data_IF_740674912997
#
_entry.id   IF_740674912997
#
_cell.length_a   1.000
_cell.length_b   1.000
_cell.length_c   1.000
_cell.angle_alpha   90.00
_cell.angle_beta   90.00
_cell.angle_gamma   90.00
#
_symmetry.space_group_name_H-M   'P 1'
#
loop_
_entity.id
_entity.type
_entity.pdbx_description
1 polymer ?
#
# COMPACT_ATOMS: atom_id res chain seq x y z
N UNK A 1 3.90 3.89 -51.35
CA UNK A 1 5.71 3.62 -50.45
C UNK A 1 4.48 3.48 -49.36
N UNK A 2 3.90 2.36 -48.83
CA UNK A 2 3.76 2.27 -47.59
C UNK A 2 4.01 1.17 -46.81
N UNK A 3 5.60 0.02 -47.65
CA UNK A 3 5.94 -0.98 -47.03
C UNK A 3 7.06 -0.61 -46.01
N UNK A 4 7.49 0.42 -45.36
CA UNK A 4 8.65 0.74 -44.98
C UNK A 4 8.28 1.04 -43.30
N UNK A 5 7.15 1.49 -42.80
CA UNK A 5 6.91 1.31 -41.23
C UNK A 5 6.88 0.31 -40.64
N UNK A 6 5.99 -1.21 -41.76
CA UNK A 6 5.72 -1.64 -40.79
C UNK A 6 7.21 -3.10 -40.52
N UNK A 7 7.98 -3.32 -41.39
CA UNK A 7 8.80 -3.70 -41.21
C UNK A 7 10.16 -3.21 -40.33
N UNK A 8 9.99 -1.64 -39.86
CA UNK A 8 11.15 -1.29 -39.11
C UNK A 8 10.22 -1.45 -37.41
N UNK A 9 9.10 -1.31 -37.69
CA UNK A 9 8.50 -1.82 -36.68
C UNK A 9 8.81 -3.24 -35.84
N UNK A 10 8.79 -4.14 -36.63
CA UNK A 10 8.65 -5.51 -36.50
C UNK A 10 9.91 -6.05 -36.23
N UNK A 11 11.12 -5.29 -37.22
CA UNK A 11 12.54 -5.30 -36.46
C UNK A 11 12.54 -4.95 -35.03
N UNK A 12 12.25 -3.43 -34.73
CA UNK A 12 12.75 -2.89 -33.63
C UNK A 12 12.16 -3.94 -32.08
N UNK A 13 10.84 -4.41 -32.62
CA UNK A 13 10.06 -5.73 -31.89
C UNK A 13 11.10 -6.81 -31.14
N UNK A 14 11.61 -7.54 -32.72
CA UNK A 14 12.32 -8.32 -32.74
C UNK A 14 13.66 -8.15 -31.55
N UNK A 15 14.45 -6.78 -31.97
CA UNK A 15 15.87 -6.66 -31.14
C UNK A 15 15.65 -6.49 -29.76
N UNK A 16 14.40 -5.74 -29.57
CA UNK A 16 13.99 -5.73 -28.14
C UNK A 16 13.64 -7.16 -27.24
N UNK A 17 13.04 -7.99 -28.06
CA UNK A 17 12.66 -9.36 -27.38
C UNK A 17 13.96 -9.98 -27.35
N UNK A 18 14.73 -9.74 -28.32
CA UNK A 18 16.31 -10.46 -28.38
C UNK A 18 17.19 -10.28 -27.13
N UNK A 19 17.13 -8.74 -26.90
CA UNK A 19 17.67 -7.87 -25.84
C UNK A 19 16.88 -7.94 -24.63
N UNK A 20 15.88 -8.26 -24.50
CA UNK A 20 15.20 -8.70 -22.95
C UNK A 20 15.57 -10.22 -23.07
N UNK A 21 15.42 -10.79 -23.65
CA UNK A 21 15.49 -12.22 -23.41
C UNK A 21 17.00 -12.61 -23.02
N UNK A 22 18.01 -11.54 -23.45
CA UNK A 22 19.33 -11.36 -23.13
C UNK A 22 19.64 -11.41 -22.05
N UNK A 23 18.92 -9.71 -21.50
CA UNK A 23 19.13 -9.16 -20.48
C UNK A 23 18.60 -10.52 -19.46
N UNK A 24 17.56 -10.42 -19.48
CA UNK A 24 17.23 -12.15 -18.68
C UNK A 24 17.60 -13.26 -18.31
N UNK A 25 18.13 -13.34 -19.37
CA UNK A 25 19.41 -14.65 -19.13
C UNK A 25 20.53 -14.34 -18.78
N UNK A 26 21.11 -12.77 -18.78
CA UNK A 26 22.26 -12.52 -17.87
C UNK A 26 22.25 -11.89 -16.97
N UNK A 27 20.64 -12.09 -16.12
CA UNK A 27 20.19 -12.02 -15.27
C UNK A 27 20.49 -13.52 -14.28
N UNK A 28 19.66 -14.24 -14.85
CA UNK A 28 19.75 -15.74 -14.63
C UNK A 28 21.07 -16.18 -14.68
N UNK A 29 21.84 -15.89 -15.45
CA UNK A 29 23.36 -16.70 -15.03
C UNK A 29 24.18 -15.78 -14.08
N UNK A 30 23.80 -14.91 -13.79
CA UNK A 30 24.16 -14.12 -12.53
C UNK A 30 23.93 -14.53 -11.24
N UNK A 31 23.48 -15.57 -10.58
CA UNK A 31 23.35 -15.87 -9.54
C UNK A 31 25.05 -16.21 -8.98
N UNK A 32 25.62 -14.99 -9.05
CA UNK A 32 26.48 -14.31 -7.67
C UNK A 32 26.05 -15.03 -6.77
N UNK A 33 26.08 -15.10 -5.15
CA UNK A 33 25.02 -15.60 -4.44
C UNK A 33 24.58 -14.08 -4.01
N UNK A 34 23.32 -13.56 -4.67
CA UNK A 34 22.83 -12.81 -4.21
C UNK A 34 21.96 -13.09 -2.91
N UNK A 35 22.31 -11.82 -1.71
CA UNK A 35 21.68 -12.65 -0.51
C UNK A 35 20.13 -11.68 -0.42
N UNK A 36 19.50 -12.73 0.06
CA UNK A 36 18.07 -13.24 0.29
C UNK A 36 17.80 -12.05 0.35
N UNK A 37 16.45 -11.17 0.37
CA UNK A 37 15.73 -9.69 0.44
C UNK A 37 14.25 -10.45 1.07
N UNK A 38 13.42 -10.36 2.62
CA UNK A 38 12.80 -10.26 2.57
C UNK A 38 12.47 -8.74 3.73
N UNK A 39 12.82 -7.72 3.41
CA UNK A 39 13.67 -6.48 3.76
C UNK A 39 11.97 -6.02 4.07
N UNK A 40 11.49 -5.66 2.33
CA UNK A 40 9.86 -4.93 2.31
C UNK A 40 9.69 -5.51 1.16
N UNK A 41 8.36 -5.45 0.84
CA UNK A 41 7.56 -5.49 -0.17
C UNK A 41 7.37 -4.77 -1.70
N UNK A 42 9.06 -3.66 -1.81
CA UNK A 42 8.99 -3.12 -2.82
C UNK A 42 10.44 -2.43 -3.26
N UNK A 43 11.01 -4.13 -3.27
CA UNK A 43 12.41 -4.00 -3.60
C UNK A 43 12.53 -4.02 -5.09
N UNK A 44 11.86 -4.87 -5.68
CA UNK A 44 11.52 -5.23 -7.09
C UNK A 44 10.96 -3.86 -8.24
N UNK A 45 11.15 -3.80 -9.17
CA UNK A 45 10.64 -2.76 -10.03
C UNK A 45 9.40 -3.07 -10.45
N UNK A 46 8.97 -3.46 -11.65
CA UNK A 46 7.14 -3.46 -11.81
C UNK A 46 7.43 -4.73 -12.44
N UNK A 47 6.06 -5.77 -11.94
CA UNK A 47 5.85 -6.90 -13.08
C UNK A 47 5.37 -6.71 -14.28
N UNK A 48 5.87 -8.08 -15.28
CA UNK A 48 6.26 -7.74 -16.45
C UNK A 48 5.13 -7.09 -17.51
N UNK A 49 3.54 -7.65 -17.00
CA UNK A 49 2.69 -7.01 -17.99
C UNK A 49 2.66 -5.80 -17.41
N UNK A 50 3.29 -5.09 -16.46
CA UNK A 50 2.98 -3.50 -16.58
C UNK A 50 4.45 -2.84 -17.53
N UNK A 51 5.13 -3.16 -16.94
CA UNK A 51 6.19 -2.70 -17.85
C UNK A 51 5.97 -3.36 -19.44
N UNK A 52 5.40 -4.03 -19.85
CA UNK A 52 5.09 -4.71 -21.43
C UNK A 52 4.14 -3.93 -21.96
N UNK A 53 2.97 -3.14 -20.87
CA UNK A 53 2.01 -2.04 -21.27
C UNK A 53 2.56 -0.34 -21.42
N UNK A 54 3.88 -0.23 -20.59
CA UNK A 54 4.24 0.83 -20.59
C UNK A 54 5.34 1.06 -22.05
N UNK A 55 5.91 -0.17 -22.48
CA UNK A 55 6.72 0.03 -23.88
C UNK A 55 5.61 -0.45 -24.98
N UNK A 56 4.78 -1.09 -24.80
CA UNK A 56 3.64 -0.74 -25.69
C UNK A 56 3.21 0.64 -26.37
N UNK A 57 2.57 1.40 -25.20
CA UNK A 57 2.33 2.40 -25.25
C UNK A 57 3.00 3.52 -25.49
N UNK A 58 4.38 3.37 -25.24
CA UNK A 58 5.31 4.30 -24.81
C UNK A 58 5.36 6.03 -26.31
N UNK A 59 4.95 5.39 -27.75
CA UNK A 59 5.16 6.20 -28.69
C UNK A 59 4.09 7.17 -28.91
N UNK A 60 2.78 6.74 -28.04
CA UNK A 60 1.39 7.09 -28.50
C UNK A 60 1.40 8.47 -27.84
N UNK A 61 0.88 9.97 -28.74
CA UNK A 61 0.67 10.36 -28.36
C UNK A 61 -0.99 11.18 -27.58
N UNK A 62 -1.04 11.34 -26.17
CA UNK A 62 -1.69 11.37 -25.28
C UNK A 62 -1.74 12.79 -24.92
N UNK A 63 -2.99 13.23 -23.92
CA UNK A 63 -3.36 13.96 -23.18
C UNK A 63 -2.23 14.59 -21.76
N UNK A 64 -1.92 14.99 -21.60
CA UNK A 64 -0.75 15.01 -20.03
C UNK A 64 -2.46 15.55 -18.74
N UNK A 65 -1.17 15.51 -17.79
CA UNK A 65 -2.19 15.88 -16.48
C UNK A 65 -2.97 14.83 -15.70
N UNK A 66 -3.27 13.46 -16.62
CA UNK A 66 -4.04 12.76 -16.20
C UNK A 66 -5.37 12.38 -17.00
N UNK A 67 -5.68 13.33 -17.98
CA UNK A 67 -6.71 13.44 -18.54
C UNK A 67 -6.55 12.65 -20.08
N UNK A 68 -5.69 11.63 -20.10
CA UNK A 68 -5.74 10.76 -21.28
C UNK A 68 -6.40 9.72 -20.84
N UNK A 69 -6.76 8.59 -22.01
CA UNK A 69 -8.18 7.86 -21.92
C UNK A 69 -7.47 6.49 -20.88
N UNK A 70 -5.91 6.73 -20.87
CA UNK A 70 -5.52 5.27 -20.20
C UNK A 70 -6.12 5.40 -18.88
N UNK A 71 -5.71 7.12 -18.30
CA UNK A 71 -6.41 7.66 -16.80
C UNK A 71 -7.90 7.09 -17.07
N UNK A 72 -8.14 7.31 -17.66
CA UNK A 72 -10.38 7.52 -17.80
C UNK A 72 -10.45 5.84 -17.42
N UNK A 73 -9.52 5.13 -18.38
CA UNK A 73 -10.09 3.86 -18.05
C UNK A 73 -9.52 2.62 -17.21
N UNK A 74 -8.28 3.62 -16.30
CA UNK A 74 -8.24 2.91 -14.81
C UNK A 74 -9.05 3.30 -14.21
N UNK A 75 -9.48 4.23 -13.50
CA UNK A 75 -10.74 5.40 -13.06
C UNK A 75 -11.84 4.45 -13.13
N UNK A 76 -12.37 4.34 -14.44
CA UNK A 76 -13.60 3.58 -14.48
C UNK A 76 -13.66 2.01 -13.83
N UNK A 77 -12.58 1.21 -14.10
CA UNK A 77 -11.90 -0.14 -13.68
C UNK A 77 -12.37 -0.20 -12.49
N UNK A 78 -11.56 1.08 -11.65
CA UNK A 78 -11.56 0.85 -9.84
C UNK A 78 -12.85 1.61 -9.24
N UNK A 79 -13.61 2.31 -10.15
CA UNK A 79 -14.78 2.49 -9.57
C UNK A 79 -15.57 1.29 -9.64
N UNK A 80 -15.58 0.55 -10.81
CA UNK A 80 -16.15 -0.79 -10.48
C UNK A 80 -16.15 -1.96 -10.16
N UNK A 81 -15.01 -1.87 -9.49
CA UNK A 81 -14.53 -3.15 -8.64
C UNK A 81 -14.86 -2.71 -7.24
N UNK A 82 -14.77 -1.16 -6.90
CA UNK A 82 -14.89 -0.83 -5.54
C UNK A 82 -16.87 -0.80 -5.04
N UNK A 83 -17.42 -0.93 -6.44
CA UNK A 83 -18.78 -0.90 -6.52
C UNK A 83 -19.38 0.88 -6.16
N UNK A 84 -18.35 1.87 -6.54
CA UNK A 84 -18.57 3.43 -6.43
C UNK A 84 -18.74 3.67 -7.82
N UNK A 85 -19.97 3.55 -8.42
CA UNK A 85 -20.25 4.54 -9.80
C UNK A 85 -20.11 5.75 -9.68
N UNK A 86 -20.70 6.31 -8.37
CA UNK A 86 -20.41 7.93 -8.04
C UNK A 86 -19.04 8.62 -7.76
N UNK A 87 -17.81 7.47 -7.85
CA UNK A 87 -16.97 8.00 -7.17
C UNK A 87 -16.00 9.20 -8.24
N UNK A 88 -15.09 9.55 -7.50
CA UNK A 88 -13.80 10.31 -7.94
C UNK A 88 -12.44 9.67 -7.98
N UNK A 89 -12.19 9.57 -8.65
CA UNK A 89 -10.75 9.05 -8.53
C UNK A 89 -9.19 9.30 -8.81
N UNK A 90 -8.38 10.06 -8.25
CA UNK A 90 -7.33 10.49 -8.83
C UNK A 90 -5.91 9.44 -8.65
N UNK A 91 -4.93 10.07 -9.56
CA UNK A 91 -3.62 9.21 -9.39
C UNK A 91 -2.68 9.91 -8.73
N UNK A 92 -1.85 9.13 -7.67
CA UNK A 92 -0.66 9.88 -7.11
C UNK A 92 0.54 8.98 -7.49
N UNK A 93 1.56 10.05 -6.93
CA UNK A 93 3.27 8.78 -7.54
C UNK A 93 3.13 8.08 -5.95
N UNK A 94 2.77 8.01 -4.84
CA UNK A 94 3.54 7.44 -3.53
C UNK A 94 2.40 7.33 -2.79
N UNK A 95 2.99 6.70 -1.00
CA UNK A 95 1.85 6.42 0.01
C UNK A 95 1.83 7.81 1.12
N UNK A 96 2.87 8.33 1.02
CA UNK A 96 3.32 9.87 1.75
C UNK A 96 2.95 10.65 1.60
N UNK A 97 2.93 11.03 0.00
CA UNK A 97 2.90 12.27 -0.83
C UNK A 97 1.11 12.00 -1.06
N UNK A 98 0.33 10.96 -0.96
CA UNK A 98 -0.82 10.74 -0.71
C UNK A 98 -1.44 11.13 0.49
N UNK A 99 -1.21 10.79 1.25
CA UNK A 99 -1.26 11.16 3.10
C UNK A 99 -1.23 12.72 3.09
N UNK A 100 -0.23 12.84 2.98
CA UNK A 100 -0.05 14.80 3.23
C UNK A 100 -1.07 15.60 1.92
N UNK A 101 -1.33 15.01 0.79
CA UNK A 101 -2.26 15.81 0.26
C UNK A 101 -3.64 16.20 0.32
N UNK A 102 -4.38 14.28 0.89
CA UNK A 102 -5.63 14.21 1.21
C UNK A 102 -5.53 15.24 2.44
N UNK A 103 -5.17 14.82 3.37
CA UNK A 103 -5.32 15.43 4.99
C UNK A 103 -5.16 17.01 4.73
N UNK A 104 -4.08 17.60 4.31
CA UNK A 104 -4.20 18.66 4.18
C UNK A 104 -4.95 19.19 3.18
N UNK A 105 -5.52 18.67 2.67
CA UNK A 105 -6.60 19.11 1.45
C UNK A 105 -8.29 19.31 2.48
N UNK A 106 -8.53 18.10 2.59
CA UNK A 106 -9.69 17.57 3.69
C UNK A 106 -10.03 18.41 4.63
N UNK A 107 -9.20 18.63 5.82
CA UNK A 107 -8.97 19.55 6.61
C UNK A 107 -8.74 20.73 6.50
N UNK A 108 -9.97 21.45 7.58
CA UNK A 108 -9.98 22.76 7.78
C UNK A 108 -8.26 23.58 8.70
N UNK A 109 -7.59 24.52 8.61
CA UNK A 109 -6.55 24.66 9.25
C UNK A 109 -6.68 24.61 10.69
N UNK A 110 -7.46 24.24 11.25
CA UNK A 110 -7.72 23.98 13.21
C UNK A 110 -8.06 22.88 13.46
N UNK A 111 -8.07 21.65 12.10
CA UNK A 111 -8.64 20.55 12.61
C UNK A 111 -7.39 19.77 12.11
N UNK A 112 -7.36 18.55 13.16
CA UNK A 112 -6.40 17.07 12.74
C UNK A 112 -6.86 16.13 12.74
N UNK A 113 -5.91 15.53 12.46
CA UNK A 113 -6.18 13.77 11.82
C UNK A 113 -6.02 12.74 13.04
N UNK A 114 -7.15 12.22 13.15
CA UNK A 114 -7.24 10.87 14.41
C UNK A 114 -6.30 9.71 13.79
N UNK A 115 -5.59 9.07 14.46
CA UNK A 115 -4.24 7.92 13.99
C UNK A 115 -4.50 7.16 15.14
N UNK A 116 -4.29 5.13 14.74
CA UNK A 116 -3.61 4.44 15.77
C UNK A 116 -2.50 5.32 16.05
N UNK A 117 -1.69 5.19 17.09
CA UNK A 117 -0.22 5.41 17.98
C UNK A 117 0.76 4.84 16.69
N UNK A 118 0.78 3.64 16.16
CA UNK A 118 1.55 2.97 15.28
C UNK A 118 1.42 3.34 14.13
N UNK A 119 0.03 3.64 13.24
CA UNK A 119 -0.07 4.29 12.09
C UNK A 119 0.92 4.87 11.63
N UNK A 120 0.48 4.55 9.92
CA UNK A 120 1.98 5.09 9.27
C UNK A 120 2.23 6.77 9.33
N UNK A 121 1.01 7.52 9.68
CA UNK A 121 1.62 9.05 9.59
C UNK A 121 1.98 9.34 10.97
N UNK A 122 1.70 8.84 11.45
CA UNK A 122 2.40 8.66 13.00
C UNK A 122 3.65 8.77 13.41
N UNK A 123 3.97 7.53 12.83
CA UNK A 123 5.52 7.11 12.92
C UNK A 123 6.47 7.03 12.02
N UNK A 124 6.27 6.99 10.74
CA UNK A 124 7.29 6.42 9.32
C UNK A 124 6.98 7.66 8.40
N UNK A 125 6.72 8.82 8.21
CA UNK A 125 6.00 10.03 7.32
C UNK A 125 7.16 11.40 7.12
N UNK A 126 7.69 10.88 8.54
CA UNK A 126 8.84 12.26 8.71
C UNK A 126 8.07 12.86 9.15
N UNK A 127 7.09 13.42 9.90
CA UNK A 127 6.26 14.60 10.48
C UNK A 127 5.75 15.26 8.71
N UNK A 128 5.31 14.58 7.92
CA UNK A 128 4.63 15.09 6.95
C UNK A 128 2.82 15.75 6.71
N UNK A 129 2.77 15.26 7.77
CA UNK A 129 1.20 15.93 8.43
C UNK A 129 1.37 16.87 8.74
N UNK A 130 2.49 17.26 10.14
CA UNK A 130 2.94 18.11 10.66
C UNK A 130 3.41 19.48 9.94
N UNK A 131 4.11 19.13 9.01
CA UNK A 131 4.56 19.90 7.76
C UNK A 131 3.60 20.63 7.05
N UNK A 132 2.26 20.15 6.79
CA UNK A 132 1.32 20.86 6.48
C UNK A 132 0.40 22.05 7.36
N UNK A 133 0.90 21.80 8.26
CA UNK A 133 0.10 22.57 9.57
C UNK A 133 -0.73 21.80 10.16
N UNK A 134 -0.94 20.30 9.93
CA UNK A 134 -2.25 19.75 10.76
C UNK A 134 -1.42 18.85 12.11
N UNK A 135 -2.32 18.65 13.12
CA UNK A 135 -1.68 17.49 14.15
C UNK A 135 -2.13 16.10 13.68
N UNK A 136 -1.32 15.30 14.45
CA UNK A 136 -1.51 13.50 13.97
C UNK A 136 -2.80 13.70 15.69
N UNK A 137 -3.59 13.31 16.24
CA UNK A 137 -4.49 13.12 17.24
C UNK A 137 -4.02 11.54 17.56
N UNK A 138 -3.17 11.36 18.11
CA UNK A 138 -2.68 9.78 18.52
C UNK A 138 -3.86 9.27 19.39
N UNK A 139 -4.52 7.87 19.01
CA UNK A 139 -5.02 7.25 20.21
C UNK A 139 -4.40 5.91 19.97
N UNK A 140 -4.63 5.30 21.89
CA UNK A 140 -3.96 3.56 21.76
C UNK A 140 -4.64 2.54 20.78
N UNK A 141 -3.89 1.98 20.52
CA UNK A 141 -4.03 0.81 19.86
C UNK A 141 -4.17 -0.25 20.09
N UNK A 142 -4.69 -1.31 19.17
CA UNK A 142 -4.65 -2.69 19.90
C UNK A 142 -4.79 -3.60 18.54
N UNK A 143 -3.13 -4.63 18.52
CA UNK A 143 -2.65 -4.88 17.18
C UNK A 143 -2.78 -4.22 16.30
N UNK A 144 -2.55 -2.99 16.46
CA UNK A 144 -2.32 -1.79 15.05
C UNK A 144 -3.74 -0.74 15.24
N UNK A 145 -4.26 -1.80 15.53
CA UNK A 145 -6.01 -1.19 15.48
C UNK A 145 -6.59 -0.36 16.00
N UNK A 146 -7.22 1.13 15.59
CA UNK A 146 -8.17 1.66 16.37
C UNK A 146 -9.53 1.39 16.70
N UNK A 147 -9.51 0.88 18.02
CA UNK A 147 -10.68 0.70 19.09
C UNK A 147 -12.06 1.45 18.91
N UNK A 148 -13.16 1.29 18.07
CA UNK A 148 -14.44 2.13 17.68
C UNK A 148 -14.38 2.75 19.11
N UNK A 149 -14.78 1.76 20.55
CA UNK A 149 -14.76 2.49 21.72
C UNK A 149 -13.89 3.93 22.11
N UNK A 150 -12.46 3.34 21.84
CA UNK A 150 -11.21 4.42 22.11
C UNK A 150 -11.92 5.77 21.32
N UNK A 151 -12.43 5.44 20.11
CA UNK A 151 -12.57 6.72 19.23
C UNK A 151 -13.84 7.79 19.74
N UNK A 152 -14.94 6.45 20.30
CA UNK A 152 -16.08 7.52 20.64
C UNK A 152 -15.81 8.13 22.02
N UNK A 153 -15.15 7.22 23.04
CA UNK A 153 -14.20 8.13 24.05
C UNK A 153 -13.74 9.63 23.81
N UNK A 154 -12.75 9.59 22.61
CA UNK A 154 -12.11 10.56 22.56
C UNK A 154 -13.21 11.80 21.93
N UNK A 155 -13.91 11.47 21.32
CA UNK A 155 -14.75 12.48 20.62
C UNK A 155 -15.83 13.11 21.58
N UNK A 156 -16.49 12.07 22.52
CA UNK A 156 -17.59 12.79 23.68
C UNK A 156 -16.55 12.99 25.07
N UNK A 157 -15.16 13.18 24.89
CA UNK A 157 -14.55 13.47 25.91
C UNK A 157 -14.15 15.12 25.20
N UNK A 158 -13.29 15.16 24.04
CA UNK A 158 -13.54 16.33 23.32
C UNK A 158 -14.91 17.23 23.52
N UNK A 159 -15.88 16.80 22.56
CA UNK A 159 -17.32 17.85 22.44
C UNK A 159 -18.11 18.30 23.98
N UNK A 160 -17.85 17.90 25.07
CA UNK A 160 -18.03 17.46 26.54
C UNK A 160 -17.58 18.86 27.31
N UNK A 161 -16.18 18.75 26.44
CA UNK A 161 -15.02 19.63 27.46
C UNK A 161 -15.52 21.29 26.86
N UNK A 162 -16.04 21.97 28.12
CA UNK A 162 -16.41 23.32 27.69
C UNK A 162 -15.35 24.59 27.12
N UNK A 163 -14.46 23.84 26.75
CA UNK A 163 -13.29 25.12 26.38
C UNK A 163 -13.21 24.13 24.99
N UNK A 164 -13.46 23.30 24.16
CA UNK A 164 -13.20 22.92 23.03
C UNK A 164 -12.64 23.29 22.09
N UNK A 165 -13.04 24.64 22.22
CA UNK A 165 -12.69 25.99 21.11
C UNK A 165 -11.17 26.32 21.38
N UNK A 166 -10.29 25.42 22.37
CA UNK A 166 -9.10 25.93 22.62
C UNK A 166 -8.32 25.06 22.16
N UNK A 167 -8.75 23.97 21.70
CA UNK A 167 -8.17 22.73 21.05
C UNK A 167 -8.43 22.51 19.78
N UNK A 168 -7.16 21.82 19.32
CA UNK A 168 -7.11 21.21 17.79
C UNK A 168 -8.40 20.28 17.94
N UNK A 169 -8.97 20.47 16.69
CA UNK A 169 -10.47 19.80 16.35
C UNK A 169 -9.92 18.76 15.42
N UNK A 170 -10.69 17.40 16.19
CA UNK A 170 -10.80 15.92 15.65
C UNK A 170 -11.67 16.18 13.98
N UNK A 171 -11.28 16.33 12.82
CA UNK A 171 -11.13 16.85 11.48
C UNK A 171 -11.25 15.23 10.68
N UNK A 172 -10.72 14.07 10.97
CA UNK A 172 -10.28 13.16 10.23
C UNK A 172 -10.27 11.52 11.26
N UNK A 173 -10.47 10.81 10.79
CA UNK A 173 -9.90 9.42 11.40
C UNK A 173 -9.78 8.86 10.24
N UNK A 174 -8.09 8.35 10.25
CA UNK A 174 -7.06 7.73 9.78
C UNK A 174 -6.93 6.35 10.38
N UNK A 175 -7.10 5.19 9.44
CA UNK A 175 -6.67 3.71 9.08
C UNK A 175 -5.92 3.27 8.32
N UNK A 176 -4.99 2.55 8.61
CA UNK A 176 -4.23 1.26 7.41
C UNK A 176 -4.84 0.47 7.50
N UNK A 177 -4.90 -0.05 6.54
CA UNK A 177 -5.46 -1.69 5.86
C UNK A 177 -4.69 -2.40 4.98
N UNK A 178 -3.92 -3.50 4.78
CA UNK A 178 -3.70 -3.94 6.39
C UNK A 178 -3.25 -2.80 7.40
N UNK A 179 -2.87 -3.31 9.01
CA UNK A 179 -2.31 -2.14 9.55
C UNK A 179 -0.90 -2.14 9.43
N UNK A 180 -0.12 -1.62 10.14
CA UNK A 180 1.34 -1.51 10.38
C UNK A 180 1.90 -3.16 10.46
N UNK A 181 1.35 -3.70 11.20
CA UNK A 181 1.69 -5.05 12.08
C UNK A 181 1.03 -6.36 11.55
N UNK A 182 0.78 -5.94 9.74
CA UNK A 182 0.05 -7.03 8.89
C UNK A 182 -1.29 -7.27 9.36
N UNK A 183 -2.32 -6.83 10.62
CA UNK A 183 -3.65 -7.30 10.85
C UNK A 183 -4.96 -6.62 10.04
N UNK A 184 -5.86 -7.49 10.35
CA UNK A 184 -7.13 -6.71 9.14
C UNK A 184 -7.97 -6.71 10.03
N UNK A 185 -8.55 -5.59 9.89
CA UNK A 185 -10.18 -5.02 10.42
C UNK A 185 -11.01 -5.95 9.72
N UNK A 186 -11.67 -6.51 10.82
CA UNK A 186 -12.81 -7.15 10.22
C UNK A 186 -13.75 -6.15 9.44
N UNK A 187 -15.25 -6.74 9.00
CA UNK A 187 -16.13 -6.02 8.24
C UNK A 187 -16.88 -5.11 9.34
N UNK A 188 -17.17 -5.87 10.94
CA UNK A 188 -17.65 -5.21 11.93
C UNK A 188 -16.80 -3.86 12.31
N UNK A 189 -15.67 -4.50 12.33
CA UNK A 189 -14.90 -3.27 12.70
C UNK A 189 -14.98 -1.90 11.93
N UNK A 190 -14.91 -2.54 10.68
CA UNK A 190 -15.09 -0.73 10.00
C UNK A 190 -16.57 -0.41 10.01
N UNK A 191 -17.41 -1.09 10.06
CA UNK A 191 -19.15 -0.62 10.40
C UNK A 191 -18.90 0.19 11.36
N UNK A 192 -18.62 -0.29 12.77
CA UNK A 192 -18.40 0.48 14.00
C UNK A 192 -17.99 1.60 13.70
N UNK A 193 -16.76 2.07 13.06
CA UNK A 193 -15.63 2.79 13.08
C UNK A 193 -16.57 3.82 12.09
N UNK A 194 -17.12 3.57 11.04
CA UNK A 194 -17.85 4.31 9.89
C UNK A 194 -19.31 4.96 10.56
N UNK A 195 -19.65 3.95 11.38
CA UNK A 195 -20.68 4.66 12.39
C UNK A 195 -20.49 5.94 12.68
N UNK A 196 -19.65 5.63 13.63
CA UNK A 196 -18.94 6.93 14.59
C UNK A 196 -18.46 7.85 13.77
N UNK A 197 -17.63 7.75 12.59
CA UNK A 197 -17.07 8.74 11.71
C UNK A 197 -18.69 9.82 11.22
N UNK A 198 -19.40 9.15 10.84
CA UNK A 198 -21.14 9.68 10.34
C UNK A 198 -21.43 10.41 11.02
N UNK A 199 -21.84 9.77 12.60
CA UNK A 199 -22.18 10.56 13.44
C UNK A 199 -21.71 11.74 13.91
N UNK A 200 -20.11 12.13 13.80
CA UNK A 200 -19.70 13.17 14.27
C UNK A 200 -19.45 13.94 12.53
N UNK A 201 -19.74 13.21 11.94
CA UNK A 201 -19.54 14.14 10.26
C UNK A 201 -18.21 14.33 10.02
N UNK A 202 -17.17 13.88 10.59
CA UNK A 202 -15.73 13.37 10.19
C UNK A 202 -15.83 12.49 9.01
N UNK A 203 -14.42 12.40 8.26
CA UNK A 203 -14.55 11.66 7.31
C UNK A 203 -13.49 10.36 7.93
N UNK A 204 -14.07 8.94 7.33
CA UNK A 204 -13.09 7.74 7.37
C UNK A 204 -12.01 7.76 6.58
N UNK A 205 -11.35 7.52 6.59
CA UNK A 205 -10.09 7.74 5.11
C UNK A 205 -9.29 6.35 5.79
N UNK A 206 -8.71 5.49 4.55
CA UNK A 206 -8.11 4.07 5.19
C UNK A 206 -6.82 4.39 4.02
N UNK A 207 -5.94 4.26 4.32
CA UNK A 207 -4.89 4.05 3.87
C UNK A 207 -4.38 2.93 3.51
N UNK A 208 -4.38 2.57 2.00
CA UNK A 208 -4.66 1.12 1.28
C UNK A 208 -3.18 0.83 0.42
N UNK A 209 -2.21 1.31 1.19
CA UNK A 209 -0.78 1.04 0.73
C UNK A 209 -0.44 -0.42 0.30
N UNK A 210 -1.23 -1.53 1.43
CA UNK A 210 -0.86 -2.66 1.34
C UNK A 210 -2.01 -3.69 1.21
N UNK A 211 -3.41 -2.73 0.70
CA UNK A 211 -4.69 -3.21 0.15
C UNK A 211 -4.85 -4.62 -0.28
N UNK A 212 -4.21 -4.45 -1.38
CA UNK A 212 -4.14 -6.13 -2.22
C UNK A 212 -3.94 -6.85 -1.66
N UNK A 213 -2.75 -7.47 -0.42
CA UNK A 213 -2.43 -8.27 0.40
C UNK A 213 -3.37 -8.37 1.73
N UNK A 214 -3.61 -7.56 2.18
CA UNK A 214 -5.39 -7.36 2.67
C UNK A 214 -6.79 -8.40 2.42
N UNK A 215 -7.31 -7.86 0.87
CA UNK A 215 -8.12 -8.41 0.32
C UNK A 215 -7.67 -10.08 -0.24
N UNK A 216 -6.45 -10.18 -0.40
CA UNK A 216 -5.99 -11.87 -0.88
C UNK A 216 -6.11 -12.57 0.39
N UNK A 217 -5.95 -12.01 1.50
CA UNK A 217 -5.85 -12.98 2.49
C UNK A 217 -6.67 -13.85 3.53
N UNK A 218 -6.84 -14.75 3.81
CA UNK A 218 -7.51 -16.25 3.85
C UNK A 218 -8.67 -15.77 4.88
N UNK A 219 -8.21 -15.01 5.83
CA UNK A 219 -9.33 -14.46 6.93
C UNK A 219 -9.62 -13.22 6.85
N UNK A 220 -9.68 -12.40 5.35
CA UNK A 220 -10.57 -11.46 5.57
C UNK A 220 -12.13 -11.33 5.34
N UNK A 221 -12.92 -11.16 5.84
CA UNK A 221 -14.28 -10.56 5.34
C UNK A 221 -14.43 -9.51 4.85
N UNK A 222 -13.67 -8.73 4.26
CA UNK A 222 -13.74 -7.20 3.51
C UNK A 222 -13.17 -7.60 2.45
N UNK A 223 -13.98 -6.90 1.39
CA UNK A 223 -13.82 -6.99 0.21
C UNK A 223 -13.74 -5.29 -0.40
N UNK A 224 -13.34 -5.28 -1.60
CA UNK A 224 -13.20 -3.63 -2.29
C UNK A 224 -14.55 -2.89 -2.17
N UNK A 225 -15.69 -3.37 -2.17
CA UNK A 225 -17.39 -3.17 -2.33
C UNK A 225 -17.49 -2.69 -1.14
N UNK A 226 -17.19 -3.07 0.15
CA UNK A 226 -17.09 -2.90 1.61
C UNK A 226 -16.23 -1.81 2.02
N UNK A 227 -15.47 -1.63 1.30
CA UNK A 227 -14.30 -0.43 1.73
C UNK A 227 -14.87 0.97 0.72
N UNK A 228 -15.36 0.47 -0.47
CA UNK A 228 -16.30 1.77 -1.09
C UNK A 228 -17.37 2.23 -0.42
N UNK A 229 -18.36 1.21 0.33
CA UNK A 229 -19.44 1.62 1.38
C UNK A 229 -19.19 2.40 2.89
N UNK A 230 -17.88 1.86 3.03
CA UNK A 230 -17.85 1.87 4.93
C UNK A 230 -16.78 3.42 5.14
N UNK A 231 -15.78 3.42 3.88
CA UNK A 231 -14.68 4.61 3.95
C UNK A 231 -15.34 5.77 2.96
N UNK A 232 -15.28 6.84 3.63
CA UNK A 232 -15.30 8.53 2.89
C UNK A 232 -14.15 8.45 1.73
N UNK A 233 -12.86 8.09 2.27
CA UNK A 233 -11.95 8.32 0.94
C UNK A 233 -11.25 6.86 1.40
N UNK A 234 -10.51 6.44 0.61
CA UNK A 234 -9.06 5.24 0.78
C UNK A 234 -8.47 5.46 -0.49
N UNK A 235 -7.26 5.16 -0.59
CA UNK A 235 -6.40 4.65 -1.83
C UNK A 235 -6.05 3.26 -1.73
N UNK A 236 -5.81 2.94 -3.41
CA UNK A 236 -5.08 1.65 -3.43
C UNK A 236 -4.13 1.89 -3.99
N UNK A 237 -2.83 1.16 -3.15
CA UNK A 237 -1.51 0.83 -3.48
C UNK A 237 -1.16 0.44 -4.76
N UNK A 238 -0.96 1.49 -5.29
CA UNK A 238 0.15 0.39 -6.60
C UNK A 238 1.56 0.05 -6.49
N UNK A 239 2.46 1.07 -5.66
CA UNK A 239 3.90 1.16 -5.74
C UNK A 239 4.39 -0.58 -4.91
N UNK A 240 3.65 -0.79 -3.94
CA UNK A 240 3.95 -2.76 -3.28
C UNK A 240 2.71 -3.46 -4.17
N UNK A 241 1.90 -3.03 -4.92
CA UNK A 241 1.19 -4.07 -5.26
C UNK A 241 1.56 -4.56 -7.21
N UNK A 242 2.87 -4.29 -7.43
CA UNK A 242 3.84 -4.58 -8.96
C UNK A 242 3.70 -3.91 -9.64
N UNK A 243 3.31 -2.45 -9.64
CA UNK A 243 3.50 -0.63 -10.09
C UNK A 243 5.14 -0.42 -9.60
N UNK A 244 5.87 0.40 -11.04
CA UNK A 244 6.86 0.99 -10.73
C UNK A 244 6.48 2.39 -9.76
N UNK A 245 5.44 2.85 -9.47
CA UNK A 245 4.83 4.01 -8.94
C UNK A 245 3.60 3.97 -8.68
N UNK A 246 2.67 4.36 -8.04
CA UNK A 246 1.38 4.95 -7.92
C UNK A 246 0.22 4.32 -6.81
N UNK A 247 -0.85 5.48 -6.24
CA UNK A 247 -1.63 5.21 -5.62
C UNK A 247 -2.97 5.66 -6.10
N UNK A 248 -3.91 4.55 -6.10
CA UNK A 248 -5.08 5.43 -6.68
C UNK A 248 -6.38 6.06 -5.54
N UNK A 249 -6.19 6.84 -5.34
CA UNK A 249 -7.52 7.77 -4.60
C UNK A 249 -8.28 7.59 -4.80
N UNK A 250 -9.65 7.10 -4.04
CA UNK A 250 -11.06 7.38 -4.41
C UNK A 250 -11.71 8.12 -2.87
N UNK A 251 -12.48 8.98 -3.55
CA UNK A 251 -13.36 9.94 -3.15
C UNK A 251 -14.81 9.21 -3.01
N UNK A 252 -15.50 8.56 -2.19
CA UNK A 252 -17.08 8.00 -2.53
C UNK A 252 -18.02 9.08 -2.71
N UNK A 253 -18.99 8.97 -2.88
CA UNK A 253 -20.16 9.85 -3.15
C UNK A 253 -19.87 11.02 -3.41
N UNK A 254 -19.17 11.83 -4.46
CA UNK A 254 -18.81 12.92 -4.40
C UNK A 254 -18.09 13.89 -3.42
N UNK A 255 -17.55 13.08 -2.63
CA UNK A 255 -16.38 14.10 -1.34
C UNK A 255 -15.43 14.45 -1.71
N UNK A 256 -14.60 14.26 -2.83
CA UNK A 256 -13.31 15.11 -3.25
C UNK A 256 -14.01 16.43 -3.29
N UNK A 257 -12.82 16.92 -2.22
CA UNK A 257 -12.80 18.69 -2.08
C UNK A 257 -13.01 19.34 -3.54
N UNK A 258 -13.44 20.42 -3.64
CA UNK A 258 -13.21 21.40 -4.47
C UNK A 258 -11.80 21.78 -4.16
N UNK A 259 -11.29 21.84 -6.03
CA UNK A 259 -10.07 22.77 -6.31
C UNK A 259 -9.25 21.66 -5.79
N UNK A 260 -9.51 20.10 -5.75
CA UNK A 260 -8.23 19.34 -5.40
C UNK A 260 -6.96 18.67 -6.32
N UNK A 261 -7.52 19.06 -7.43
CA UNK A 261 -6.23 18.93 -8.60
C UNK A 261 -5.44 20.12 -8.28
N UNK A 262 -6.13 21.68 -7.87
CA UNK A 262 -5.14 22.64 -7.63
C UNK A 262 -3.90 21.88 -6.63
N UNK A 263 -4.79 21.51 -5.64
CA UNK A 263 -3.52 21.10 -4.10
C UNK A 263 -2.60 20.23 -4.23
N UNK A 264 -3.52 18.99 -5.62
CA UNK A 264 -2.44 18.42 -5.96
C UNK A 264 -1.06 19.21 -6.65
N UNK A 265 -1.01 20.23 -7.04
CA UNK A 265 -0.74 20.27 -8.01
C UNK A 265 0.54 21.66 -7.42
N UNK A 266 0.03 22.46 -6.52
CA UNK A 266 0.35 22.94 -5.25
C UNK A 266 1.69 21.92 -4.42
N UNK A 267 1.15 20.87 -4.05
CA UNK A 267 2.23 19.64 -3.76
C UNK A 267 3.50 19.28 -4.55
N UNK A 268 3.27 19.91 -5.87
CA UNK A 268 4.48 19.34 -7.28
C UNK A 268 4.23 17.91 -7.80
N UNK A 269 2.66 17.39 -6.97
CA UNK A 269 2.51 15.82 -7.49
C UNK A 269 1.79 15.31 -8.96
N UNK A 270 1.30 17.07 -9.13
CA UNK A 270 0.37 16.21 -10.54
C UNK A 270 1.89 16.61 -11.78
N UNK A 271 1.50 15.25 -12.37
CA UNK A 271 2.56 14.74 -13.00
C UNK A 271 1.98 15.04 -14.74
N UNK A 272 3.06 16.08 -15.50
CA UNK A 272 2.48 16.28 -16.69
C UNK A 272 2.42 15.07 -17.82
N UNK A 273 3.16 14.09 -17.58
CA UNK A 273 2.95 12.62 -18.18
C UNK A 273 1.87 11.30 -17.16
N UNK A 274 0.68 12.45 -16.62
CA UNK A 274 0.11 11.71 -15.94
C UNK A 274 -0.30 9.78 -16.54
N UNK A 275 -0.43 9.50 -17.66
CA UNK A 275 -0.31 8.16 -18.87
C UNK A 275 0.50 7.52 -18.07
N UNK A 276 1.83 7.55 -17.28
CA UNK A 276 2.53 6.98 -16.32
C UNK A 276 1.83 6.01 -15.29
N UNK A 277 0.61 6.56 -14.55
CA UNK A 277 -0.42 5.67 -13.35
C UNK A 277 -1.19 4.93 -14.26
N UNK A 278 -1.75 6.24 -15.14
CA UNK A 278 -2.88 5.59 -15.88
C UNK A 278 -2.96 4.25 -16.68
N UNK A 279 -1.95 4.19 -17.39
CA UNK A 279 -1.35 2.89 -18.23
C UNK A 279 -1.13 1.50 -17.38
N UNK A 280 -0.40 2.08 -15.95
CA UNK A 280 -0.07 0.81 -14.82
C UNK A 280 -1.91 0.47 -14.41
N UNK A 281 -2.20 1.21 -13.70
CA UNK A 281 -3.53 1.07 -13.02
C UNK A 281 -4.42 0.42 -14.04
N UNK A 282 -4.88 0.94 -15.44
CA UNK A 282 -5.38 0.52 -16.08
C UNK A 282 -5.16 -1.02 -16.35
N UNK A 283 -3.43 -1.39 -16.62
CA UNK A 283 -3.17 -3.16 -16.53
C UNK A 283 -3.44 -4.00 -15.35
N UNK A 284 -3.31 -3.16 -14.33
CA UNK A 284 -3.12 -3.54 -13.09
C UNK A 284 -4.88 -4.01 -13.05
N UNK A 285 -5.60 -3.12 -13.32
CA UNK A 285 -7.55 -3.84 -12.77
C UNK A 285 -7.79 -4.69 -14.44
N UNK A 286 -6.97 -5.18 -14.96
CA UNK A 286 -7.42 -6.01 -16.40
C UNK A 286 -6.66 -7.37 -16.28
N UNK A 287 -7.88 -8.64 -16.71
CA UNK A 287 -7.50 -9.87 -16.34
C UNK A 287 -7.10 -10.24 -14.79
N UNK A 288 -7.73 -9.92 -14.18
CA UNK A 288 -7.69 -10.03 -12.46
C UNK A 288 -6.36 -10.37 -12.51
N UNK A 289 -5.76 -9.49 -12.44
CA UNK A 289 -4.25 -9.17 -12.31
C UNK A 289 -3.91 -8.48 -10.80
N UNK A 290 -4.68 -7.50 -10.59
CA UNK A 290 -4.33 -7.31 -9.13
C UNK A 290 -4.97 -8.74 -8.19
N UNK A 291 -5.81 -9.29 -8.06
CA UNK A 291 -6.22 -10.30 -7.08
C UNK A 291 -5.04 -11.75 -7.40
N UNK A 292 -4.45 -11.97 -8.80
CA UNK A 292 -3.08 -12.87 -8.79
C UNK A 292 -1.87 -12.21 -8.16
N UNK A 293 -1.59 -11.19 -7.91
CA UNK A 293 -0.17 -10.26 -7.77
C UNK A 293 -0.60 -10.34 -6.06
N UNK A 294 -1.68 -10.42 -5.62
CA UNK A 294 -1.81 -10.39 -3.91
C UNK A 294 -1.55 -11.95 -3.73
N UNK A 295 -1.87 -12.64 -4.25
CA UNK A 295 -1.86 -14.21 -4.13
C UNK A 295 -1.17 -14.85 -3.94
N UNK A 296 -0.12 -14.65 -4.89
CA UNK A 296 1.53 -14.49 -4.69
C UNK A 296 2.12 -14.65 -2.71
N UNK A 297 2.14 -12.86 -3.06
CA UNK A 297 2.79 -12.50 -1.52
C UNK A 297 2.31 -13.77 -0.43
N UNK A 298 0.57 -13.70 -0.54
CA UNK A 298 -0.04 -14.59 0.96
C UNK A 298 0.63 -15.46 0.78
N UNK A 299 0.35 -16.79 -0.58
CA UNK A 299 0.62 -17.58 -0.21
C UNK A 299 2.26 -18.61 -0.24
N UNK A 300 3.33 -16.85 -0.47
CA UNK A 300 4.48 -17.65 0.16
C UNK A 300 5.15 -17.13 1.06
N UNK A 301 3.88 -16.16 2.44
CA UNK A 301 4.13 -15.31 3.35
C UNK A 301 3.33 -17.11 4.23
N UNK A 302 2.59 -17.59 3.66
CA UNK A 302 1.94 -18.56 4.38
C UNK A 302 2.41 -20.07 4.82
N UNK A 303 3.49 -20.18 3.63
CA UNK A 303 4.48 -21.23 3.25
C UNK A 303 5.73 -20.98 4.69
N UNK A 304 6.23 -19.48 4.28
CA UNK A 304 7.16 -18.88 5.24
C UNK A 304 6.58 -19.06 6.97
N UNK A 305 5.40 -18.83 7.18
CA UNK A 305 5.33 -18.74 8.40
C UNK A 305 4.92 -20.27 9.24
N UNK A 306 4.46 -21.24 8.07
CA UNK A 306 4.74 -22.86 8.89
C UNK A 306 6.00 -23.10 9.13
N UNK A 307 7.34 -22.74 8.10
CA UNK A 307 8.39 -22.80 8.10
C UNK A 307 8.70 -22.66 9.82
N UNK A 308 8.55 -21.22 10.13
CA UNK A 308 9.08 -20.80 10.58
C UNK A 308 8.24 -21.45 12.46
N UNK A 309 7.41 -21.21 12.76
CA UNK A 309 6.27 -21.95 13.41
C UNK A 309 6.79 -23.58 13.64
N UNK A 310 7.14 -24.46 12.60
CA UNK A 310 7.95 -25.44 12.35
C UNK A 310 8.80 -25.81 13.45
N UNK A 311 9.98 -24.36 12.73
CA UNK A 311 11.90 -24.12 13.55
C UNK A 311 10.95 -23.67 15.01
N UNK A 312 9.92 -23.46 15.51
CA UNK A 312 10.03 -23.07 16.94
C UNK A 312 10.11 -21.77 17.41
N UNK A 313 10.30 -20.62 16.04
CA UNK A 313 10.34 -19.32 16.51
C UNK A 313 8.86 -18.89 16.89
N UNK A 314 9.22 -18.04 17.94
CA UNK A 314 8.35 -16.94 18.44
C UNK A 314 7.40 -16.00 17.61
N UNK A 315 6.25 -15.82 17.34
CA UNK A 315 5.77 -15.05 16.65
C UNK A 315 5.12 -13.78 17.75
N UNK A 316 5.80 -12.69 17.31
CA UNK A 316 5.29 -11.40 17.88
C UNK A 316 3.90 -11.08 17.60
N UNK A 317 3.15 -11.16 17.08
CA UNK A 317 2.28 -10.61 16.04
C UNK A 317 1.63 -11.67 15.36
N UNK A 318 0.21 -12.23 15.37
CA UNK A 318 -0.48 -13.29 14.45
C UNK A 318 -1.01 -12.55 13.34
N UNK A 319 -0.06 -12.25 12.15
CA UNK A 319 -0.59 -11.41 11.37
C UNK A 319 -0.97 -12.48 9.42
N UNK A 320 -1.86 -12.05 9.12
CA UNK A 320 -2.93 -13.23 8.12
C UNK A 320 -2.14 -12.53 7.21
N UNK A 321 -1.30 -11.67 7.01
CA UNK A 321 -0.64 -10.73 5.55
C UNK A 321 0.83 -11.44 5.30
N UNK A 322 0.63 -10.21 3.86
CA UNK A 322 2.42 -11.06 3.62
C UNK A 322 3.75 -10.01 4.61
N UNK A 323 3.49 -9.77 5.62
CA UNK A 323 4.16 -9.17 7.03
C UNK A 323 4.50 -9.95 8.24
N UNK A 324 5.17 -10.92 8.50
CA UNK A 324 5.51 -12.00 9.08
C UNK A 324 6.54 -11.13 10.73
N UNK A 325 6.26 -11.25 11.76
CA UNK A 325 6.70 -10.83 12.58
C UNK A 325 7.66 -11.83 13.25
N UNK A 326 8.69 -12.18 14.05
CA UNK A 326 9.30 -12.85 14.90
C UNK A 326 9.97 -12.55 15.84
N UNK A 327 9.84 -13.03 17.09
CA UNK A 327 10.84 -12.36 18.06
C UNK A 327 12.33 -13.44 17.93
N UNK A 328 13.42 -12.96 17.60
CA UNK A 328 14.88 -13.96 17.32
C UNK A 328 15.77 -12.95 18.96
N UNK A 329 16.82 -14.53 18.95
CA UNK A 329 17.63 -14.03 19.68
C UNK A 329 18.98 -12.91 18.91
N UNK A 330 19.21 -12.23 19.34
CA UNK A 330 20.70 -10.87 18.83
C UNK A 330 21.93 -11.96 17.98
N UNK A 331 22.49 -12.84 18.83
CA UNK A 331 22.95 -13.68 17.86
C UNK A 331 23.02 -14.41 16.76
N UNK A 332 21.87 -14.99 17.12
CA UNK A 332 21.13 -15.45 15.44
C UNK A 332 21.17 -14.78 14.45
N UNK A 333 20.14 -13.42 15.05
CA UNK A 333 20.11 -12.28 13.90
C UNK A 333 21.34 -12.21 13.08
N UNK A 334 22.14 -11.94 13.63
CA UNK A 334 23.28 -11.43 13.03
C UNK A 334 24.19 -12.44 12.09
N UNK A 335 23.79 -14.10 12.59
CA UNK A 335 24.04 -15.08 11.84
C UNK A 335 23.22 -15.08 10.75
N UNK A 336 21.80 -14.68 10.89
CA UNK A 336 20.70 -14.99 9.65
C UNK A 336 21.20 -13.74 8.56
N UNK A 337 21.41 -12.44 8.98
CA UNK A 337 22.02 -11.11 8.37
C UNK A 337 23.18 -11.28 7.26
N UNK A 338 23.75 -12.50 7.60
CA UNK A 338 24.83 -12.82 6.83
C UNK A 338 24.51 -13.59 5.26
N UNK A 339 23.02 -14.25 5.37
CA UNK A 339 22.62 -15.00 4.02
C UNK A 339 21.21 -13.98 3.75
N UNK A 340 20.39 -13.29 4.50
CA UNK A 340 19.03 -13.12 4.46
C UNK A 340 19.06 -11.59 5.17
N UNK A 341 18.49 -10.62 4.41
CA UNK A 341 18.01 -8.84 4.98
C UNK A 341 16.18 -9.09 5.28
N UNK A 342 16.26 -8.32 6.09
CA UNK A 342 14.66 -8.34 7.42
C UNK A 342 14.89 -7.14 7.66
N UNK A 343 14.08 -6.66 8.17
CA UNK A 343 13.50 -5.20 8.55
C UNK A 343 13.69 -5.67 10.15
N UNK A 344 14.58 -4.32 10.96
CA UNK A 344 14.25 -4.34 12.40
C UNK A 344 12.88 -3.87 12.73
N UNK A 345 11.96 -4.11 13.28
CA UNK A 345 11.41 -3.67 13.88
C UNK A 345 11.20 -2.77 15.17
N UNK A 346 11.28 -3.47 16.19
CA UNK A 346 11.63 -2.98 17.89
C UNK A 346 12.41 -4.01 18.53
N UNK A 347 13.06 -3.18 19.69
CA UNK A 347 13.74 -3.98 19.99
C UNK A 347 12.99 -5.12 21.34
N UNK A 348 12.59 -6.29 21.40
CA UNK A 348 12.16 -6.73 22.39
C UNK A 348 12.75 -6.93 23.87
N UNK A 349 13.73 -6.99 24.10
CA UNK A 349 14.80 -7.11 25.31
C UNK A 349 16.29 -7.02 25.22
N UNK A 350 16.82 -6.77 25.74
CA UNK A 350 18.52 -6.90 25.90
C UNK A 350 19.18 -8.10 24.62
N UNK A 351 18.44 -9.28 24.50
CA UNK A 351 18.69 -10.46 24.09
C UNK A 351 18.01 -10.62 23.06
N UNK A 352 16.83 -9.95 22.55
CA UNK A 352 15.70 -10.57 21.80
C UNK A 352 15.24 -9.19 21.19
N UNK A 353 15.30 -9.35 19.74
CA UNK A 353 14.61 -8.66 18.88
C UNK A 353 13.45 -8.94 18.01
N UNK A 354 12.76 -8.08 17.67
CA UNK A 354 11.03 -8.26 17.06
C UNK A 354 12.10 -7.85 15.30
N UNK A 355 11.81 -8.75 14.59
CA UNK A 355 12.22 -8.63 13.14
C UNK A 355 11.36 -8.77 12.21
N UNK A 356 10.45 -8.70 11.01
CA UNK A 356 9.83 -8.17 9.91
C UNK A 356 10.34 -9.03 9.02
N UNK A 357 10.07 -10.49 8.35
CA UNK A 357 9.85 -10.85 7.11
C UNK A 357 8.95 -9.96 6.06
N UNK A 358 8.97 -9.34 5.08
CA UNK A 358 7.89 -9.00 4.22
C UNK A 358 8.25 -9.93 2.91
N UNK A 359 6.71 -10.80 2.58
CA UNK A 359 6.53 -11.30 1.11
C UNK A 359 5.85 -10.40 -0.18
N UNK A 360 6.10 -10.36 -1.27
CA UNK A 360 5.70 -9.74 -2.06
C UNK A 360 4.88 -10.45 -3.37
N UNK A 361 4.65 -9.25 -4.41
CA UNK A 361 4.33 -9.87 -5.52
C UNK A 361 5.11 -10.95 -6.71
N UNK A 362 6.53 -10.07 -5.97
CA UNK A 362 7.88 -11.10 -6.61
C UNK A 362 8.48 -12.28 -6.17
N UNK A 363 8.05 -12.52 -4.57
CA UNK A 363 8.75 -13.10 -3.79
C UNK A 363 8.30 -14.68 -4.61
N UNK A 364 9.78 -15.27 -5.02
CA UNK A 364 10.08 -16.30 -5.26
C UNK A 364 9.83 -17.70 -4.13
N UNK A 365 8.81 -18.86 -4.89
CA UNK A 365 8.99 -19.88 -3.53
C UNK A 365 9.95 -20.78 -3.07
N UNK A 366 11.25 -20.80 -3.72
CA UNK A 366 12.58 -21.18 -3.79
C UNK A 366 13.39 -20.46 -2.68
N UNK A 367 13.14 -18.90 -2.61
CA UNK A 367 13.65 -17.93 -1.82
C UNK A 367 13.31 -18.41 -0.25
N UNK A 368 11.59 -18.75 -0.46
CA UNK A 368 11.32 -19.31 0.97
C UNK A 368 11.97 -19.85 1.72
N UNK A 369 12.38 -21.46 0.93
CA UNK A 369 12.86 -22.70 1.45
C UNK A 369 14.09 -22.19 1.54
N UNK A 370 15.10 -21.43 1.00
CA UNK A 370 16.07 -21.03 1.22
C UNK A 370 16.26 -20.34 2.90
N UNK A 371 15.71 -19.36 2.94
CA UNK A 371 15.45 -18.88 3.85
C UNK A 371 14.76 -19.35 5.46
N UNK A 372 14.19 -20.17 5.28
CA UNK A 372 13.68 -21.72 5.86
C UNK A 372 15.03 -22.63 6.24
N UNK A 373 15.30 -23.37 5.24
CA UNK A 373 16.71 -23.79 5.31
C UNK A 373 18.04 -23.04 6.44
N UNK A 374 18.44 -21.73 6.15
CA UNK A 374 19.67 -20.95 6.81
C UNK A 374 18.36 -20.89 8.09
N UNK A 375 17.48 -20.49 8.64
CA UNK A 375 16.57 -20.66 9.91
C UNK A 375 16.58 -21.80 10.50
N UNK A 376 16.50 -23.12 10.10
CA UNK A 376 16.77 -24.17 10.69
C UNK A 376 18.39 -24.15 11.25
N UNK A 377 19.10 -24.28 10.53
CA UNK A 377 20.72 -24.28 10.98
C UNK A 377 21.33 -22.90 12.22
N UNK A 378 20.15 -22.18 12.73
CA UNK A 378 20.83 -21.26 13.75
C UNK A 378 20.54 -21.66 15.02
#
# INVERSE_FOLDING_TARGET
MQFSGEFFQAKSRYIFAVLYDKIKKDYEEKEVSQMLSFENDYSEGAHEIILKRLIDTNMEQLSGYGTDHYCETAKEKIKAACGCEDAEVFLLTGGTQTNQIIIDTVLAPYEGVIAAKTGHVSTHEAGAIEFTGHKVLELPQKDGKIQAAELKNLLETFYGDGNYEHMVFPGMVYISHPTEYGTLYTKKELENLSEICHEYKIPLYMDGARLIYGIAAEETDVTLKDIGKLCDIFYIGGTKAGLLCGEAVVFTEKTMPAHFLTRVKQHGALLAKGRLLGVQFDALFTDDLYRKIGKNAIETAAVLKKGLKKAGYEFYIDSPTNQIFIVIDNGQLKELQKHVTVSFWEKKDDLHTVIRFATSWATRMENVYKVLEVLQGL
#
